data_IF_360644510472
#
_entry.id   IF_360644510472
#
_cell.length_a   1.000
_cell.length_b   1.000
_cell.length_c   1.000
_cell.angle_alpha   90.00
_cell.angle_beta   90.00
_cell.angle_gamma   90.00
#
_symmetry.space_group_name_H-M   'P 1'
#
loop_
_entity.id
_entity.type
_entity.pdbx_description
1 polymer ?
#
# COMPACT_ATOMS: atom_id res chain seq x y z
N UNK A 1 41.28 5.29 -40.47
CA UNK A 1 39.50 5.79 -40.70
C UNK A 1 39.24 5.08 -39.57
N UNK A 2 38.99 5.26 -37.96
CA UNK A 2 38.80 4.84 -37.21
C UNK A 2 36.94 5.03 -36.73
N UNK A 3 36.51 3.88 -37.19
CA UNK A 3 34.93 4.46 -36.14
C UNK A 3 35.70 4.19 -34.67
N UNK A 4 35.19 4.88 -33.88
CA UNK A 4 35.07 5.85 -32.60
C UNK A 4 33.80 5.26 -32.18
N UNK A 5 33.49 4.18 -31.59
CA UNK A 5 32.13 3.40 -31.30
C UNK A 5 31.87 4.66 -29.76
N UNK A 6 30.84 4.87 -30.10
CA UNK A 6 29.67 6.19 -29.10
C UNK A 6 29.04 4.44 -27.94
N UNK A 7 29.84 4.43 -27.35
CA UNK A 7 28.95 3.91 -26.23
C UNK A 7 27.70 4.77 -25.41
N UNK A 8 26.63 4.47 -25.69
CA UNK A 8 25.43 4.42 -25.45
C UNK A 8 25.55 4.40 -24.00
N UNK A 9 25.90 5.17 -23.05
CA UNK A 9 26.14 5.47 -21.07
C UNK A 9 24.37 5.51 -21.49
N UNK A 10 23.61 4.39 -21.26
CA UNK A 10 22.25 4.84 -20.38
C UNK A 10 22.29 4.54 -19.55
N UNK A 11 22.36 6.23 -18.61
CA UNK A 11 22.15 6.68 -17.28
C UNK A 11 20.58 5.65 -17.42
N UNK A 12 20.82 4.93 -16.25
CA UNK A 12 19.12 4.14 -15.59
C UNK A 12 19.46 5.16 -14.45
N UNK A 13 18.87 5.98 -14.71
CA UNK A 13 18.10 7.02 -13.80
C UNK A 13 16.94 6.26 -13.39
N UNK A 14 17.16 5.08 -12.12
CA UNK A 14 15.76 4.81 -11.45
C UNK A 14 14.65 6.15 -11.21
N UNK A 15 13.71 6.24 -12.16
CA UNK A 15 12.88 6.97 -11.92
C UNK A 15 11.94 6.43 -10.82
N UNK A 16 11.93 7.02 -9.41
CA UNK A 16 11.28 6.87 -8.38
C UNK A 16 9.75 7.34 -8.37
N UNK A 17 8.92 6.71 -8.34
CA UNK A 17 7.38 6.92 -8.09
C UNK A 17 7.12 6.63 -6.48
N UNK A 18 5.62 7.35 -6.86
CA UNK A 18 5.36 7.27 -5.31
C UNK A 18 3.93 6.61 -5.21
N UNK A 19 4.09 5.49 -4.34
CA UNK A 19 2.82 4.93 -3.14
C UNK A 19 2.80 5.54 -2.48
N UNK A 20 1.51 4.84 -2.47
CA UNK A 20 1.21 5.64 -1.13
C UNK A 20 -0.04 4.94 0.16
N UNK A 21 0.28 4.85 1.20
CA UNK A 21 -0.40 4.51 1.95
C UNK A 21 -1.37 5.35 2.66
N UNK A 22 -2.69 4.66 2.61
CA UNK A 22 -4.01 5.84 3.28
C UNK A 22 -4.01 5.27 4.37
N UNK A 23 -4.49 6.12 5.52
CA UNK A 23 -4.75 5.92 6.85
C UNK A 23 -6.03 6.61 6.99
N UNK A 24 -6.68 5.49 7.55
CA UNK A 24 -8.16 6.65 7.37
C UNK A 24 -8.76 6.10 9.20
N UNK A 25 -9.50 6.96 9.90
CA UNK A 25 -10.27 7.85 10.82
C UNK A 25 -11.69 6.55 10.92
N UNK A 26 -11.49 7.12 12.28
CA UNK A 26 -12.81 6.19 12.73
C UNK A 26 -14.04 7.20 12.72
N UNK A 27 -14.21 7.70 11.54
CA UNK A 27 -15.25 9.02 10.44
C UNK A 27 -15.29 8.00 9.62
N UNK A 28 -16.66 9.09 8.94
CA UNK A 28 -17.97 8.97 7.43
C UNK A 28 -17.83 7.61 7.61
N UNK A 29 -17.83 6.73 6.52
CA UNK A 29 -17.46 5.48 6.00
C UNK A 29 -17.48 4.18 7.19
N UNK A 30 -16.11 4.92 7.82
CA UNK A 30 -15.43 4.10 8.85
C UNK A 30 -16.24 3.85 9.98
N UNK A 31 -16.96 4.56 10.42
CA UNK A 31 -17.65 4.87 11.85
C UNK A 31 -18.12 3.93 11.92
N UNK A 32 -17.90 3.15 13.50
CA UNK A 32 -18.40 2.24 13.77
C UNK A 32 -17.99 1.75 15.39
N UNK A 33 -18.81 0.72 15.88
CA UNK A 33 -17.95 0.40 17.57
C UNK A 33 -16.69 -0.23 17.31
N UNK A 34 -16.65 -0.64 16.52
CA UNK A 34 -15.13 -1.91 16.31
C UNK A 34 -14.14 -0.69 15.87
N UNK A 35 -14.25 0.30 15.13
CA UNK A 35 -13.19 0.77 14.65
C UNK A 35 -12.56 1.61 15.35
N UNK A 36 -14.34 2.72 16.71
CA UNK A 36 -13.79 3.46 17.58
C UNK A 36 -12.90 2.38 18.57
N UNK A 37 -13.42 1.35 18.75
CA UNK A 37 -12.37 0.41 19.83
C UNK A 37 -11.17 0.70 19.12
N UNK A 38 -10.65 -0.30 18.16
CA UNK A 38 -9.52 0.06 17.04
C UNK A 38 -8.77 1.35 17.72
N UNK A 39 -9.50 2.55 17.60
CA UNK A 39 -9.01 3.83 17.48
C UNK A 39 -8.50 3.93 19.20
N UNK A 40 -9.47 3.49 20.05
CA UNK A 40 -9.23 3.34 21.59
C UNK A 40 -8.02 3.07 22.21
N UNK A 41 -8.08 1.92 21.81
CA UNK A 41 -6.89 0.56 22.70
C UNK A 41 -5.62 0.96 21.81
N UNK A 42 -5.92 1.53 20.63
CA UNK A 42 -4.27 1.48 19.62
C UNK A 42 -3.87 2.93 20.29
N UNK A 43 -4.55 4.19 20.87
CA UNK A 43 -4.23 5.05 21.21
C UNK A 43 -3.86 6.58 20.24
N UNK A 44 -4.65 5.97 18.81
CA UNK A 44 -4.08 6.89 17.73
C UNK A 44 -5.48 6.61 16.91
N UNK A 45 -5.52 8.17 16.04
CA UNK A 45 -6.79 8.16 15.41
C UNK A 45 -7.13 7.38 13.98
N UNK A 46 -6.11 6.38 13.76
CA UNK A 46 -6.30 5.04 12.55
C UNK A 46 -6.98 4.12 12.88
N UNK A 47 -7.95 3.85 12.07
CA UNK A 47 -8.79 2.46 12.37
C UNK A 47 -8.49 1.69 10.94
N UNK A 48 -8.05 2.14 10.09
CA UNK A 48 -8.25 1.39 8.50
C UNK A 48 -6.67 1.97 8.05
N UNK A 49 -6.38 1.32 6.89
CA UNK A 49 -5.10 1.61 6.17
C UNK A 49 -5.32 0.78 4.68
N UNK A 50 -5.05 1.25 3.46
CA UNK A 50 -5.09 0.48 2.68
C UNK A 50 -3.56 1.05 1.23
N UNK A 51 -3.26 0.40 0.12
CA UNK A 51 -2.32 1.02 -0.62
C UNK A 51 -3.30 1.46 -1.50
N UNK A 52 -2.82 2.72 -2.03
CA UNK A 52 -3.21 3.52 -3.44
C UNK A 52 -2.13 3.21 -4.35
N UNK A 53 -2.13 2.88 -5.45
CA UNK A 53 -1.20 2.99 -6.39
C UNK A 53 -1.81 4.17 -7.16
N UNK A 54 -1.02 4.97 -8.45
CA UNK A 54 -1.57 6.56 -9.07
C UNK A 54 -0.63 5.68 -10.73
N UNK A 55 -1.71 5.19 -11.35
CA UNK A 55 -0.56 4.94 -12.85
C UNK A 55 -1.07 6.27 -13.95
N UNK A 56 0.05 6.64 -14.71
CA UNK A 56 -0.59 7.34 -15.85
C UNK A 56 -1.03 6.18 -16.90
N UNK A 57 -2.05 6.44 -18.00
CA UNK A 57 -1.94 5.66 -19.21
C UNK A 57 -1.33 4.47 -19.65
N UNK A 58 -0.22 5.11 -19.90
CA UNK A 58 1.26 4.50 -20.24
C UNK A 58 1.57 3.18 -19.52
N UNK A 59 1.92 3.86 -18.08
CA UNK A 59 2.05 3.24 -16.61
C UNK A 59 1.73 2.02 -16.95
N UNK A 60 -0.15 2.47 -16.66
CA UNK A 60 -1.04 1.07 -16.92
C UNK A 60 -1.26 -0.05 -17.75
N UNK A 61 -0.72 0.34 -19.02
CA UNK A 61 -0.03 -0.74 -20.18
C UNK A 61 0.75 -1.71 -19.70
N UNK A 62 2.09 -1.23 -19.14
CA UNK A 62 2.49 -1.78 -18.99
C UNK A 62 2.54 -2.54 -17.39
N UNK A 63 1.83 -2.10 -16.72
CA UNK A 63 1.36 -3.10 -15.30
C UNK A 63 0.46 -3.93 -15.70
N UNK A 64 -0.47 -3.67 -16.72
CA UNK A 64 -1.75 -4.51 -17.66
C UNK A 64 -0.52 -6.09 -18.29
N UNK A 65 0.04 -6.06 -18.67
CA UNK A 65 1.14 -6.93 -19.17
C UNK A 65 1.39 -7.59 -18.40
N UNK A 66 1.96 -7.24 -17.50
CA UNK A 66 2.38 -7.69 -16.02
C UNK A 66 1.85 -8.38 -15.31
N UNK A 67 0.50 -8.01 -14.79
CA UNK A 67 -0.58 -8.46 -14.29
C UNK A 67 -1.81 -9.58 -15.23
N UNK A 68 -1.10 -9.61 -16.32
CA UNK A 68 -2.02 -11.06 -17.16
C UNK A 68 -2.84 -11.61 -16.18
N UNK A 69 -4.22 -11.80 -16.44
CA UNK A 69 -5.46 -12.38 -15.78
C UNK A 69 -5.83 -12.12 -14.77
N UNK A 70 -5.17 -11.04 -13.83
CA UNK A 70 -6.19 -10.59 -12.93
C UNK A 70 -6.44 -8.63 -13.11
N UNK A 71 -6.47 -8.60 -14.05
CA UNK A 71 -7.24 -7.20 -14.35
C UNK A 71 -7.15 -7.44 -15.58
N UNK A 72 -8.76 -6.91 -16.21
CA UNK A 72 -8.97 -6.69 -17.42
C UNK A 72 -9.32 -5.69 -17.33
N UNK A 73 -8.15 -4.63 -17.34
CA UNK A 73 -7.83 -3.20 -17.62
C UNK A 73 -9.24 -3.10 -18.75
N UNK A 74 -9.71 -1.90 -18.66
CA UNK A 74 -10.34 -1.52 -19.88
C UNK A 74 -9.77 -0.44 -20.58
N UNK A 75 -8.74 -1.11 -22.09
CA UNK A 75 -7.93 -0.34 -22.80
C UNK A 75 -8.15 0.76 -23.30
N UNK A 76 -9.08 1.69 -22.50
CA UNK A 76 -8.93 3.00 -23.29
C UNK A 76 -9.33 3.91 -22.28
N UNK A 77 -8.07 4.18 -20.99
CA UNK A 77 -7.87 5.11 -20.18
C UNK A 77 -7.13 6.14 -20.77
N UNK A 78 -7.86 7.45 -20.78
CA UNK A 78 -7.02 8.64 -20.96
C UNK A 78 -6.54 9.66 -19.97
N UNK A 79 -6.68 9.06 -18.69
CA UNK A 79 -6.85 9.57 -17.59
C UNK A 79 -5.79 8.88 -16.79
N UNK A 80 -4.93 9.49 -15.64
CA UNK A 80 -4.70 8.66 -14.49
C UNK A 80 -5.49 7.66 -13.82
N UNK A 81 -5.18 6.89 -13.49
CA UNK A 81 -6.23 6.03 -12.56
C UNK A 81 -5.52 5.79 -10.88
N UNK A 82 -6.33 5.56 -10.09
CA UNK A 82 -6.10 5.35 -8.87
C UNK A 82 -6.59 3.60 -8.43
N UNK A 83 -5.35 2.29 -8.30
CA UNK A 83 -5.70 1.88 -7.49
C UNK A 83 -5.47 1.64 -6.06
N UNK A 84 -6.76 0.87 -5.30
CA UNK A 84 -6.66 0.58 -4.19
C UNK A 84 -7.12 -0.44 -3.87
N UNK A 85 -6.02 -0.91 -2.77
CA UNK A 85 -6.31 -2.64 -2.26
C UNK A 85 -6.10 -2.76 -1.28
N UNK A 86 -7.70 -3.24 -0.74
CA UNK A 86 -7.88 -3.10 0.50
C UNK A 86 -8.03 -4.19 1.24
N UNK A 87 -8.48 -4.51 2.45
CA UNK A 87 -9.68 -5.27 3.35
C UNK A 87 -10.37 -4.70 4.23
N UNK A 88 -11.23 -5.24 3.99
CA UNK A 88 -12.67 -4.66 5.20
C UNK A 88 -12.87 -5.41 5.92
N UNK A 89 -13.34 -5.06 7.77
CA UNK A 89 -13.99 -5.98 8.49
C UNK A 89 -15.21 -7.11 8.32
N UNK A 90 -14.36 -8.38 8.25
CA UNK A 90 -15.64 -9.44 7.82
C UNK A 90 -15.42 -10.04 6.12
N UNK A 91 -14.78 -8.68 5.40
CA UNK A 91 -14.67 -9.14 4.24
C UNK A 91 -13.56 -9.90 3.35
N UNK A 92 -13.02 -9.69 2.39
CA UNK A 92 -12.52 -10.62 1.62
C UNK A 92 -10.89 -9.62 1.27
N UNK A 93 -9.67 -9.44 0.78
CA UNK A 93 -8.91 -8.89 0.05
C UNK A 93 -9.62 -8.60 -0.90
N UNK A 94 -9.74 -7.16 -1.81
CA UNK A 94 -10.11 -6.68 -2.44
C UNK A 94 -9.66 -5.60 -3.19
N UNK A 95 -10.42 -5.05 -4.31
CA UNK A 95 -9.61 -3.84 -5.17
C UNK A 95 -10.54 -3.19 -5.49
N UNK A 96 -10.32 -1.59 -5.99
CA UNK A 96 -11.07 -0.90 -6.51
C UNK A 96 -9.89 0.03 -7.77
N UNK A 97 -11.07 0.61 -9.11
CA UNK A 97 -10.47 1.49 -9.57
C UNK A 97 -11.31 2.74 -9.69
N UNK A 98 -10.56 4.17 -9.33
CA UNK A 98 -10.77 5.17 -9.14
C UNK A 98 -10.77 6.20 -10.41
N UNK A 99 -11.19 6.99 -11.10
CA UNK A 99 -10.84 7.88 -11.84
C UNK A 99 -10.46 9.25 -10.81
N UNK A 100 -9.95 10.33 -11.57
CA UNK A 100 -9.33 11.58 -10.72
C UNK A 100 -9.98 11.95 -9.77
N UNK A 101 -11.31 11.94 -10.36
CA UNK A 101 -12.88 12.72 -9.95
C UNK A 101 -13.24 11.94 -8.38
N UNK A 102 -13.56 10.66 -8.74
CA UNK A 102 -13.30 10.00 -7.75
C UNK A 102 -13.06 9.56 -6.44
N UNK A 103 -11.23 10.08 -7.21
CA UNK A 103 -10.38 9.79 -6.27
C UNK A 103 -10.37 10.71 -5.20
N UNK A 104 -10.71 11.97 -5.44
CA UNK A 104 -10.85 13.25 -5.16
C UNK A 104 -12.01 13.29 -4.19
N UNK A 105 -13.18 12.42 -4.40
CA UNK A 105 -14.30 13.00 -3.44
C UNK A 105 -14.01 11.82 -2.45
N UNK A 106 -13.85 10.50 -2.53
CA UNK A 106 -13.02 9.30 -1.84
C UNK A 106 -12.05 9.76 -0.90
N UNK A 107 -11.07 10.66 -1.40
CA UNK A 107 -9.86 11.08 0.02
C UNK A 107 -10.24 11.95 0.27
N UNK A 108 -11.90 12.79 0.17
CA UNK A 108 -12.29 14.15 1.23
C UNK A 108 -12.43 13.57 2.12
N UNK A 109 -12.59 12.05 2.80
CA UNK A 109 -12.66 11.37 3.91
C UNK A 109 -11.58 12.03 4.96
N UNK A 110 -11.65 12.21 6.53
CA UNK A 110 -10.43 12.34 7.21
C UNK A 110 -9.35 11.04 6.76
N UNK A 111 -8.55 11.38 5.90
CA UNK A 111 -7.51 10.38 5.42
C UNK A 111 -5.97 10.81 5.12
N UNK A 112 -5.18 10.12 5.81
CA UNK A 112 -4.08 10.92 5.81
C UNK A 112 -3.45 9.98 4.24
N UNK A 113 -2.67 10.73 3.40
CA UNK A 113 -1.79 9.50 2.69
C UNK A 113 -0.33 10.23 2.69
N UNK A 114 0.29 8.58 3.16
CA UNK A 114 1.54 9.04 3.62
C UNK A 114 2.58 8.49 1.83
N UNK A 115 2.87 8.98 1.51
CA UNK A 115 3.99 8.53 -0.02
C UNK A 115 5.39 7.51 0.37
N UNK A 116 5.37 6.83 -0.21
CA UNK A 116 6.10 5.52 -0.21
C UNK A 116 6.67 5.51 -1.64
N UNK A 117 8.44 6.32 -1.28
CA UNK A 117 9.33 5.97 -2.46
C UNK A 117 9.62 4.42 -2.86
N UNK A 118 9.33 4.32 -3.99
CA UNK A 118 9.49 3.12 -5.09
C UNK A 118 9.89 3.21 -5.99
N UNK A 119 10.84 2.04 -6.64
CA UNK A 119 11.11 1.98 -8.03
C UNK A 119 9.94 1.12 -8.87
N UNK A 120 9.62 1.75 -9.74
CA UNK A 120 8.48 0.87 -10.57
C UNK A 120 8.56 -0.78 -10.78
N UNK A 121 9.52 -1.10 -10.81
CA UNK A 121 9.87 -2.97 -10.59
C UNK A 121 9.68 -3.29 -8.68
N UNK A 122 9.62 -2.32 -7.86
CA UNK A 122 9.22 -2.64 -6.61
C UNK A 122 7.71 -2.61 -6.50
N UNK A 123 7.24 -1.49 -7.01
CA UNK A 123 5.43 -1.30 -7.84
C UNK A 123 4.97 -2.26 -7.92
N UNK A 124 5.14 -2.86 -9.19
CA UNK A 124 4.51 -3.61 -10.06
C UNK A 124 4.41 -5.48 -9.25
N UNK A 125 6.58 -5.59 -8.62
CA UNK A 125 6.39 -6.87 -7.25
C UNK A 125 4.77 -6.90 -6.19
N UNK A 126 5.01 -5.54 -5.53
CA UNK A 126 3.90 -5.31 -4.52
C UNK A 126 2.80 -5.45 -4.94
N UNK A 127 2.26 -4.68 -6.01
CA UNK A 127 1.00 -5.20 -6.75
C UNK A 127 0.57 -6.90 -7.16
N UNK A 128 1.48 -7.39 -7.88
CA UNK A 128 1.53 -8.96 -7.83
C UNK A 128 1.13 -9.92 -6.82
N UNK A 129 2.09 -9.18 -5.51
CA UNK A 129 1.89 -9.98 -4.38
C UNK A 129 0.51 -9.58 -3.90
N UNK A 130 -0.03 -8.18 -3.88
CA UNK A 130 -1.20 -8.30 -3.51
C UNK A 130 -2.67 -8.93 -4.36
N UNK A 131 -2.21 -8.63 -5.47
CA UNK A 131 -3.37 -9.20 -6.43
C UNK A 131 -3.52 -10.92 -6.21
N UNK A 132 -2.15 -11.76 -5.55
CA UNK A 132 -1.94 -12.68 -5.22
C UNK A 132 -2.96 -13.11 -3.99
N UNK A 133 -3.12 -12.20 -2.77
CA UNK A 133 -3.88 -12.35 -1.86
C UNK A 133 -5.73 -11.88 -2.17
N UNK A 134 -5.74 -11.68 -3.17
CA UNK A 134 -6.89 -11.64 -3.48
C UNK A 134 -8.15 -12.35 -3.00
N UNK A 135 -9.22 -12.49 -2.19
CA UNK A 135 -10.09 -13.30 -2.15
C UNK A 135 -10.24 -13.82 -0.60
N UNK A 136 -8.87 -13.70 0.00
CA UNK A 136 -9.06 -14.01 1.24
C UNK A 136 -9.28 -13.03 2.17
N UNK A 137 -9.15 -14.13 3.20
CA UNK A 137 -10.71 -13.61 4.32
C UNK A 137 -9.91 -12.70 5.15
N UNK A 138 -10.56 -12.15 5.88
CA UNK A 138 -10.33 -10.78 6.89
C UNK A 138 -10.04 -11.72 8.33
N UNK A 139 -8.82 -11.58 8.83
CA UNK A 139 -8.19 -11.88 10.36
C UNK A 139 -9.13 -11.52 11.57
N UNK A 140 -10.12 -11.39 11.87
CA UNK A 140 -10.86 -11.41 12.66
C UNK A 140 -10.54 -11.10 13.91
N UNK A 141 -9.38 -12.52 14.57
CA UNK A 141 -8.45 -12.97 15.54
C UNK A 141 -7.64 -11.51 15.69
N UNK A 142 -6.67 -11.98 14.58
CA UNK A 142 -5.36 -10.66 14.39
C UNK A 142 -5.25 -9.49 14.87
N UNK A 143 -6.84 -8.78 14.14
CA UNK A 143 -7.10 -7.64 14.09
C UNK A 143 -7.56 -7.47 15.79
N UNK A 144 -7.97 -7.87 16.99
CA UNK A 144 -8.31 -7.72 17.70
C UNK A 144 -7.34 -8.31 19.05
N UNK A 145 -6.39 -9.45 18.38
CA UNK A 145 -5.26 -9.33 19.12
C UNK A 145 -4.17 -8.35 18.83
N UNK A 146 -3.90 -7.72 17.57
CA UNK A 146 -3.13 -6.64 17.94
C UNK A 146 -3.44 -5.12 18.26
N UNK A 147 -4.69 -4.72 18.30
CA UNK A 147 -4.67 -3.82 19.49
C UNK A 147 -4.73 -4.14 20.66
N UNK A 148 -4.93 -5.15 21.19
CA UNK A 148 -3.91 -5.24 22.91
C UNK A 148 -2.39 -5.20 23.44
N UNK A 149 -1.56 -5.10 21.81
CA UNK A 149 -0.29 -5.32 21.84
C UNK A 149 0.44 -6.93 22.28
N UNK A 150 -0.81 -7.77 21.94
CA UNK A 150 -0.39 -9.13 22.18
C UNK A 150 0.66 -9.81 21.31
N UNK A 151 2.05 -9.78 21.29
CA UNK A 151 2.94 -10.20 20.75
C UNK A 151 3.06 -11.45 19.55
N UNK A 152 1.89 -12.27 20.00
CA UNK A 152 1.96 -13.46 19.84
C UNK A 152 0.93 -14.06 18.69
N UNK A 153 0.53 -12.90 17.64
CA UNK A 153 -0.19 -13.18 16.94
C UNK A 153 0.35 -13.53 15.67
N UNK A 154 0.82 -15.15 15.82
CA UNK A 154 1.10 -15.93 14.99
C UNK A 154 0.22 -15.70 13.06
N UNK A 155 1.01 -14.88 11.91
CA UNK A 155 0.28 -14.51 11.09
C UNK A 155 -0.28 -16.51 10.31
N UNK A 156 -1.79 -16.00 10.91
CA UNK A 156 -2.22 -17.67 10.04
C UNK A 156 -2.23 -17.27 8.57
N UNK A 157 -1.42 -18.19 8.18
CA UNK A 157 -1.31 -18.18 6.38
C UNK A 157 -2.80 -18.06 5.53
N UNK A 158 -3.30 -17.48 4.77
CA UNK A 158 -4.35 -17.61 3.91
C UNK A 158 -4.94 -16.23 5.14
N UNK A 159 -5.19 -15.44 5.66
CA UNK A 159 -5.97 -14.34 5.97
C UNK A 159 -4.83 -13.16 6.90
N UNK A 160 -5.51 -12.17 6.71
CA UNK A 160 -5.11 -10.98 6.58
C UNK A 160 -5.84 -9.81 7.23
N UNK A 161 -6.01 -9.01 8.38
CA UNK A 161 -6.27 -7.67 8.56
C UNK A 161 -5.60 -5.99 7.98
N UNK A 162 -5.86 -5.23 7.40
CA UNK A 162 -5.80 -4.23 6.72
C UNK A 162 -4.35 -3.91 7.29
N UNK A 163 -3.86 -3.31 8.18
CA UNK A 163 -2.66 -3.16 8.58
C UNK A 163 -1.32 -4.57 8.24
N UNK A 164 -1.63 -5.18 8.33
CA UNK A 164 -1.03 -6.70 8.62
C UNK A 164 -0.54 -7.04 6.77
N UNK A 165 -1.88 -6.68 6.19
CA UNK A 165 -2.08 -7.29 4.56
C UNK A 165 -0.66 -5.64 3.72
N UNK A 166 -0.45 -4.23 4.20
CA UNK A 166 0.09 -3.79 4.40
C UNK A 166 1.87 -4.15 4.70
N UNK A 167 2.16 -4.02 5.78
CA UNK A 167 3.17 -4.46 6.27
C UNK A 167 3.75 -5.77 5.70
N UNK A 168 2.73 -7.03 5.28
CA UNK A 168 3.33 -8.21 4.77
C UNK A 168 3.70 -7.72 3.33
N UNK A 169 2.84 -6.68 2.33
CA UNK A 169 3.39 -6.55 1.07
C UNK A 169 4.40 -5.72 1.16
N UNK A 170 4.85 -4.63 1.96
CA UNK A 170 5.93 -4.07 1.87
C UNK A 170 6.94 -4.61 1.97
N UNK A 171 7.17 -5.44 3.32
CA UNK A 171 8.07 -6.42 3.41
C UNK A 171 8.81 -7.12 2.43
N UNK A 172 7.41 -8.23 1.73
CA UNK A 172 7.93 -8.89 0.63
C UNK A 172 8.12 -8.27 -0.55
N UNK A 173 8.40 -6.93 -0.74
CA UNK A 173 8.92 -6.49 -1.66
C UNK A 173 10.28 -5.54 -1.34
N UNK A 174 10.81 -5.60 -0.43
CA UNK A 174 12.01 -5.10 0.13
C UNK A 174 11.93 -4.14 0.91
N UNK A 175 10.47 -3.43 0.99
CA UNK A 175 10.45 -1.81 1.79
C UNK A 175 10.64 -1.78 2.95
N UNK A 176 10.44 -2.96 3.69
CA UNK A 176 10.75 -2.61 5.04
C UNK A 176 10.88 -3.98 5.64
N UNK A 177 11.91 -4.05 6.73
CA UNK A 177 12.02 -4.83 7.35
C UNK A 177 10.63 -4.90 8.85
N UNK A 178 9.87 -4.95 8.31
CA UNK A 178 8.87 -5.43 9.01
C UNK A 178 8.57 -7.04 9.49
N UNK A 179 9.31 -7.57 9.98
CA UNK A 179 9.49 -9.18 9.94
C UNK A 179 8.14 -9.49 10.74
N UNK A 180 7.03 -9.89 9.79
CA UNK A 180 5.39 -10.74 10.70
C UNK A 180 5.05 -10.23 11.67
N UNK A 181 5.04 -8.81 12.40
CA UNK A 181 4.61 -8.09 13.27
C UNK A 181 2.85 -7.79 12.97
N UNK A 182 2.44 -8.42 14.03
CA UNK A 182 0.87 -7.82 13.57
C UNK A 182 0.50 -6.23 13.63
N UNK A 183 0.95 -5.52 13.37
CA UNK A 183 1.06 -4.18 13.36
C UNK A 183 -0.52 -3.40 13.41
N UNK A 184 -0.93 -2.50 14.48
CA UNK A 184 -2.37 -1.56 14.12
C UNK A 184 -1.92 -0.50 12.92
N UNK A 185 -2.88 -0.35 12.39
CA UNK A 185 -3.05 1.05 11.37
C UNK A 185 -2.20 2.43 11.80
N UNK A 186 -2.02 2.39 13.38
CA UNK A 186 -1.69 3.50 14.34
C UNK A 186 -0.20 3.36 14.44
N UNK A 187 0.16 1.78 14.84
CA UNK A 187 1.66 1.88 14.37
C UNK A 187 2.31 1.31 13.60
N UNK A 188 1.35 0.95 12.37
CA UNK A 188 1.83 0.94 10.82
C UNK A 188 2.31 2.69 10.62
N UNK A 189 1.86 3.14 10.48
CA UNK A 189 1.58 4.94 10.56
C UNK A 189 2.91 5.18 11.56
N UNK A 190 3.03 5.29 12.71
CA UNK A 190 4.56 5.60 13.37
C UNK A 190 5.86 4.72 12.57
N UNK A 191 5.36 4.01 12.38
CA UNK A 191 6.73 3.12 11.72
C UNK A 191 7.03 3.95 10.59
N UNK A 192 6.23 3.83 9.53
CA UNK A 192 6.63 4.60 7.85
C UNK A 192 6.82 5.83 8.76
N UNK A 193 6.58 6.92 9.39
CA UNK A 193 6.71 8.24 9.41
C UNK A 193 8.32 8.22 9.89
N UNK A 194 8.68 7.06 10.87
CA UNK A 194 9.91 6.96 11.62
C UNK A 194 10.78 6.39 10.37
N UNK A 195 10.25 5.88 9.37
CA UNK A 195 11.43 5.50 8.36
C UNK A 195 11.81 7.03 7.52
N UNK A 196 10.63 7.31 7.08
CA UNK A 196 10.19 8.47 6.28
C UNK A 196 11.23 9.56 6.85
N UNK A 197 11.41 10.10 7.82
CA UNK A 197 12.41 10.55 8.40
C UNK A 197 13.32 10.59 8.45
N UNK A 198 14.37 9.35 8.63
CA UNK A 198 15.49 8.39 8.70
C UNK A 198 16.13 8.80 6.85
N UNK A 199 15.13 8.30 6.05
CA UNK A 199 15.93 8.65 4.66
C UNK A 199 15.49 9.78 4.26
N UNK A 200 15.10 10.88 4.88
CA UNK A 200 15.51 12.36 4.36
C UNK A 200 16.49 12.45 5.35
N UNK A 201 17.29 12.44 6.43
CA UNK A 201 17.99 12.33 6.88
C UNK A 201 19.76 12.10 6.51
N UNK A 202 19.20 11.12 5.84
CA UNK A 202 20.19 10.36 4.98
C UNK A 202 20.89 10.76 3.70
N UNK A 203 19.80 11.50 3.36
CA UNK A 203 19.78 12.63 1.71
C UNK A 203 20.71 13.59 2.15
N UNK A 204 20.69 14.20 3.26
CA UNK A 204 20.99 15.44 3.61
C UNK A 204 22.64 15.32 4.39
N UNK A 205 22.95 14.16 4.13
CA UNK A 205 24.28 14.09 4.71
C UNK A 205 25.63 13.94 3.21
N UNK A 206 25.03 14.23 2.21
CA UNK A 206 26.16 14.63 1.14
C UNK A 206 26.47 15.34 0.25
#
# INVERSE_FOLDING_TARGET
MDIVGERLYISNRCSFKMLYAAFYRAEGMYRGCFNSLATCATKGPYCHSEFVFRWTPEELSQVADNLCGFVRLRTQVTEPVFLCIYILWGGTVDYRFLTRDAAEEFFRVPTKMMPIQVTFDQEIQLAKWLFNQYGLPYDKTGALLCMFNWRKSRTRYNRYFCSQLMACGLNNCGLTDISNVALSPNRLYNYLRMKECRDLENVTVV
#
